data_IF_190588162247
#
_entry.id   IF_190588162247
#
_cell.length_a   1.000
_cell.length_b   1.000
_cell.length_c   1.000
_cell.angle_alpha   90.00
_cell.angle_beta   90.00
_cell.angle_gamma   90.00
#
_symmetry.space_group_name_H-M   'P 1'
#
loop_
_entity.id
_entity.type
_entity.pdbx_description
1 polymer ?
#
# COMPACT_ATOMS: atom_id res chain seq x y z
N UNK A 1 -64.99 -39.13 11.02
CA UNK A 1 -63.80 -38.22 12.03
C UNK A 1 -62.69 -38.13 11.71
N UNK A 2 -62.23 -39.15 10.81
CA UNK A 2 -60.75 -39.02 10.41
C UNK A 2 -60.46 -37.75 8.97
N UNK A 3 -60.66 -37.41 8.08
CA UNK A 3 -61.06 -36.69 6.79
C UNK A 3 -61.19 -35.23 7.85
N UNK A 4 -61.56 -34.87 8.60
CA UNK A 4 -61.17 -33.05 9.23
C UNK A 4 -59.73 -33.49 10.13
N UNK A 5 -59.60 -34.18 10.47
CA UNK A 5 -58.26 -33.92 10.84
C UNK A 5 -56.78 -33.98 10.15
N UNK A 6 -56.76 -34.59 9.15
CA UNK A 6 -55.77 -34.43 8.18
C UNK A 6 -55.79 -33.15 7.58
N UNK A 7 -56.54 -32.34 7.22
CA UNK A 7 -56.96 -31.04 6.91
C UNK A 7 -56.43 -29.95 7.63
N UNK A 8 -56.21 -29.88 9.06
CA UNK A 8 -55.56 -29.47 9.82
C UNK A 8 -54.53 -29.22 10.09
N UNK A 9 -53.87 -30.61 10.05
CA UNK A 9 -52.52 -31.03 10.25
C UNK A 9 -51.42 -29.86 8.62
N UNK A 10 -51.95 -30.09 7.64
CA UNK A 10 -51.70 -29.72 6.69
C UNK A 10 -51.55 -28.07 6.50
N UNK A 11 -52.59 -27.63 7.05
CA UNK A 11 -52.74 -26.17 7.19
C UNK A 11 -51.53 -25.56 8.35
N UNK A 12 -51.45 -26.43 9.37
CA UNK A 12 -50.31 -25.51 9.78
C UNK A 12 -48.60 -26.58 9.76
N UNK A 13 -48.95 -27.23 9.13
CA UNK A 13 -47.51 -27.42 8.01
C UNK A 13 -47.07 -26.64 6.95
N UNK A 14 -48.24 -25.75 6.40
CA UNK A 14 -48.23 -24.75 5.32
C UNK A 14 -47.40 -23.24 5.83
N UNK A 15 -48.13 -23.25 7.03
CA UNK A 15 -47.50 -21.51 8.05
C UNK A 15 -46.46 -21.58 8.74
N UNK A 16 -45.94 -22.91 9.10
CA UNK A 16 -44.93 -23.40 9.22
C UNK A 16 -43.49 -22.58 8.35
N UNK A 17 -43.80 -23.09 7.04
CA UNK A 17 -43.16 -22.87 6.09
C UNK A 17 -42.79 -21.66 5.73
N UNK A 18 -43.71 -21.10 5.49
CA UNK A 18 -43.80 -19.51 5.65
C UNK A 18 -43.16 -18.46 6.62
N UNK A 19 -43.02 -19.38 7.88
CA UNK A 19 -42.50 -18.42 8.91
C UNK A 19 -40.93 -18.43 9.21
N UNK A 20 -40.34 -19.26 8.56
CA UNK A 20 -38.81 -19.74 8.21
C UNK A 20 -38.11 -18.53 6.83
N UNK A 21 -38.91 -18.45 6.03
CA UNK A 21 -38.56 -17.34 4.99
C UNK A 21 -38.57 -16.35 4.96
N UNK A 22 -38.86 -15.38 6.25
CA UNK A 22 -38.81 -14.13 6.27
C UNK A 22 -37.68 -13.59 7.38
N UNK A 23 -36.87 -14.75 7.96
CA UNK A 23 -36.03 -14.83 9.13
C UNK A 23 -34.73 -14.12 8.50
N UNK A 24 -34.72 -14.13 7.26
CA UNK A 24 -33.31 -14.01 6.44
C UNK A 24 -33.20 -12.75 5.66
N UNK A 25 -34.15 -11.75 5.77
CA UNK A 25 -34.30 -10.66 5.02
C UNK A 25 -34.00 -9.91 6.73
N UNK A 26 -32.41 -10.01 6.85
CA UNK A 26 -32.03 -8.74 7.73
C UNK A 26 -32.54 -7.40 7.07
N UNK A 27 -32.86 -6.32 7.03
CA UNK A 27 -33.07 -5.12 5.88
C UNK A 27 -31.50 -4.93 6.10
N UNK A 28 -30.99 -5.42 5.15
CA UNK A 28 -29.37 -4.83 5.31
C UNK A 28 -29.85 -3.12 4.94
N UNK A 29 -29.75 -2.83 6.16
CA UNK A 29 -29.57 -1.13 6.74
C UNK A 29 -29.01 -0.72 5.41
N UNK A 30 -29.44 -0.10 4.41
CA UNK A 30 -28.34 0.56 2.84
C UNK A 30 -27.54 0.99 3.78
N UNK A 31 -26.37 0.05 3.69
CA UNK A 31 -24.66 0.80 3.66
C UNK A 31 -25.23 1.35 2.09
N UNK A 32 -25.16 2.28 2.18
CA UNK A 32 -26.02 3.13 0.92
C UNK A 32 -25.31 2.45 -0.49
N UNK A 33 -25.84 2.93 -1.18
CA UNK A 33 -25.39 1.87 -2.92
C UNK A 33 -24.34 3.05 -3.27
N UNK A 34 -23.35 2.93 -2.99
CA UNK A 34 -22.39 3.97 -2.69
C UNK A 34 -21.18 3.55 -2.16
N UNK A 35 -20.85 3.01 -1.25
CA UNK A 35 -19.63 1.98 -1.01
C UNK A 35 -19.11 0.77 -2.69
N UNK A 36 -18.51 1.99 -2.94
CA UNK A 36 -17.40 1.30 -4.26
C UNK A 36 -16.63 0.71 -3.67
N UNK A 37 -16.57 -0.56 -3.07
CA UNK A 37 -15.11 -1.06 -2.43
C UNK A 37 -13.99 -1.00 -3.80
N UNK A 38 -13.19 -0.14 -3.10
CA UNK A 38 -12.12 0.30 -3.45
C UNK A 38 -10.68 -0.51 -3.66
N UNK A 39 -10.76 -1.10 -4.60
CA UNK A 39 -9.48 -2.08 -4.99
C UNK A 39 -7.65 -1.64 -3.74
N UNK A 40 -7.89 -2.98 -3.32
CA UNK A 40 -6.32 -2.91 -2.30
C UNK A 40 -5.10 -3.64 -2.63
N UNK A 41 -4.50 -2.53 -2.72
CA UNK A 41 -3.30 -2.97 -3.36
C UNK A 41 -1.87 -3.15 -2.36
N UNK A 42 -0.83 -4.04 -2.05
CA UNK A 42 0.21 -4.21 -1.46
C UNK A 42 1.45 -4.34 -2.65
N UNK A 43 2.76 -3.86 -2.56
CA UNK A 43 3.92 -4.04 -2.46
C UNK A 43 4.53 -4.55 -1.88
N UNK A 44 5.56 -5.04 -1.16
CA UNK A 44 6.95 -5.27 -0.75
C UNK A 44 8.41 -5.54 -1.32
N UNK A 45 9.34 -4.75 -0.34
CA UNK A 45 10.76 -5.11 -1.53
C UNK A 45 12.01 -5.83 -0.02
N UNK A 46 12.91 -6.62 -0.55
CA UNK A 46 13.67 -7.11 0.42
C UNK A 46 15.15 -6.78 0.14
N UNK A 47 15.88 -6.57 0.76
CA UNK A 47 17.22 -6.56 0.16
C UNK A 47 17.80 -5.44 -0.53
N UNK A 48 17.39 -4.79 -0.54
CA UNK A 48 17.59 -3.23 -1.29
C UNK A 48 18.37 -2.66 -1.20
N UNK A 49 19.62 -2.61 -1.54
CA UNK A 49 20.63 -1.76 -1.68
C UNK A 49 20.59 -0.16 -2.16
N UNK A 50 20.16 0.59 -0.53
CA UNK A 50 19.72 2.02 -1.25
C UNK A 50 20.87 2.67 -1.96
N UNK A 51 20.76 3.29 -2.76
CA UNK A 51 21.36 4.35 -3.56
C UNK A 51 22.03 5.88 -2.18
N UNK A 52 23.48 5.81 -2.31
CA UNK A 52 23.59 6.79 -1.39
C UNK A 52 23.69 8.14 -1.18
N UNK A 53 23.51 8.52 -2.72
CA UNK A 53 24.32 10.00 -2.94
C UNK A 53 22.39 11.00 -2.27
N UNK A 54 22.74 11.46 -1.25
CA UNK A 54 21.56 12.20 -0.76
C UNK A 54 20.55 12.96 -1.84
N UNK A 55 19.57 13.02 -1.01
CA UNK A 55 18.11 13.90 -2.18
C UNK A 55 17.90 12.84 -3.87
N UNK A 56 18.24 11.41 -3.48
CA UNK A 56 18.04 10.09 -4.29
C UNK A 56 16.66 9.26 -3.83
N UNK A 57 15.79 9.29 -5.08
CA UNK A 57 14.24 8.42 -4.51
C UNK A 57 15.11 6.90 -4.73
N UNK A 58 14.47 6.27 -4.02
CA UNK A 58 14.79 5.03 -3.83
C UNK A 58 13.74 3.89 -4.33
N UNK A 59 12.43 4.43 -4.10
CA UNK A 59 11.56 3.38 -4.64
C UNK A 59 10.14 4.80 -4.73
N UNK A 60 9.37 4.10 -5.47
CA UNK A 60 8.30 5.24 -5.73
C UNK A 60 7.07 4.50 -6.59
N UNK A 61 6.00 5.17 -6.42
CA UNK A 61 4.87 4.68 -7.01
C UNK A 61 4.53 5.79 -7.74
N UNK A 62 4.07 5.45 -8.89
CA UNK A 62 3.77 6.07 -10.52
C UNK A 62 2.34 5.77 -10.37
N UNK A 63 1.49 7.08 -10.25
CA UNK A 63 -0.06 6.79 -10.51
C UNK A 63 -0.29 6.35 -12.15
N UNK A 64 -1.68 6.05 -12.02
CA UNK A 64 -2.71 5.19 -13.37
C UNK A 64 -3.12 6.66 -14.06
N UNK A 65 -3.30 5.49 -15.76
CA UNK A 65 -3.95 6.27 -16.42
C UNK A 65 -5.73 6.98 -16.02
N UNK A 66 -5.88 5.87 -15.70
CA UNK A 66 -7.34 5.62 -15.37
C UNK A 66 -7.41 5.36 -14.17
N UNK A 67 -7.14 5.43 -12.99
CA UNK A 67 -7.68 5.96 -11.74
C UNK A 67 -6.98 6.81 -11.00
N UNK A 68 -7.56 7.03 -9.67
CA UNK A 68 -6.91 7.71 -8.97
C UNK A 68 -6.32 6.63 -7.87
N UNK A 69 -5.25 7.09 -7.39
CA UNK A 69 -3.82 6.37 -6.72
C UNK A 69 -4.07 7.02 -5.45
N UNK A 70 -4.54 6.80 -4.51
CA UNK A 70 -3.98 6.84 -3.19
C UNK A 70 -3.33 5.99 -1.84
N UNK A 71 -2.16 6.47 -1.88
CA UNK A 71 -0.86 6.30 -1.22
C UNK A 71 -1.63 5.94 0.56
N UNK A 72 -1.69 4.55 1.15
CA UNK A 72 -2.54 4.37 2.53
C UNK A 72 -1.55 4.90 3.66
N UNK A 73 -0.08 3.24 3.34
CA UNK A 73 1.16 3.38 3.82
C UNK A 73 2.04 3.01 3.13
N UNK A 74 3.16 3.59 3.73
CA UNK A 74 4.52 2.96 2.82
C UNK A 74 5.66 2.53 5.24
N UNK A 75 5.97 1.55 5.10
CA UNK A 75 6.82 1.02 6.35
C UNK A 75 8.22 0.30 5.41
N UNK A 76 8.98 1.40 6.19
CA UNK A 76 10.55 1.00 5.46
C UNK A 76 11.33 0.77 6.86
N UNK A 77 11.83 -0.35 7.14
CA UNK A 77 13.18 -0.77 7.81
C UNK A 77 14.67 -1.16 7.04
N UNK A 78 15.48 -0.62 7.83
CA UNK A 78 16.62 -1.22 7.62
C UNK A 78 17.75 -1.56 8.11
N UNK A 79 18.28 -2.37 7.95
CA UNK A 79 19.98 -2.52 8.01
C UNK A 79 20.91 -2.47 7.90
N UNK A 80 22.60 -1.78 8.76
CA UNK A 80 23.66 -2.04 8.02
C UNK A 80 24.65 -3.15 8.64
N UNK A 81 25.97 -2.81 7.25
CA UNK A 81 26.80 -4.31 7.69
C UNK A 81 28.13 -3.70 7.85
N UNK A 82 28.06 -2.19 8.48
CA UNK A 82 29.09 -2.02 9.21
C UNK A 82 29.17 -1.29 10.28
N UNK A 83 28.40 -0.43 10.42
CA UNK A 83 28.13 0.37 11.57
C UNK A 83 27.07 0.98 11.72
N UNK A 84 26.05 1.22 12.86
CA UNK A 84 24.51 1.47 13.13
C UNK A 84 24.76 3.24 11.97
N UNK A 85 23.29 3.51 12.17
CA UNK A 85 23.46 4.79 11.25
C UNK A 85 21.75 4.51 11.92
N UNK A 86 21.86 6.79 11.60
CA UNK A 86 20.06 7.39 11.48
C UNK A 86 20.31 7.72 10.03
N UNK A 87 18.77 7.36 9.21
CA UNK A 87 18.81 7.99 8.18
C UNK A 87 17.73 8.49 8.17
N UNK A 88 18.06 9.78 7.51
CA UNK A 88 17.04 10.64 7.23
C UNK A 88 16.30 10.10 6.20
N UNK A 89 14.75 9.78 6.27
CA UNK A 89 14.18 9.41 5.50
C UNK A 89 12.65 10.84 5.10
N UNK A 90 12.61 11.05 3.42
CA UNK A 90 11.40 12.02 3.09
C UNK A 90 10.37 11.03 2.55
N UNK A 91 9.36 11.63 2.26
CA UNK A 91 8.24 11.45 1.98
C UNK A 91 8.04 12.56 0.70
N UNK A 92 8.33 12.03 -0.34
CA UNK A 92 7.82 13.37 -1.66
C UNK A 92 7.26 12.65 -2.58
N UNK A 93 6.50 13.79 -2.95
CA UNK A 93 5.40 13.69 -4.16
C UNK A 93 5.82 14.86 -5.20
N UNK A 94 6.07 14.16 -6.26
CA UNK A 94 6.75 14.99 -7.74
C UNK A 94 5.58 15.09 -8.97
N UNK A 95 5.65 16.06 -9.28
CA UNK A 95 4.51 16.03 -10.64
C UNK A 95 5.34 15.59 -12.02
N UNK A 96 6.42 15.32 -11.75
CA UNK A 96 7.44 14.36 -12.92
C UNK A 96 7.15 13.12 -12.71
N UNK A 97 7.80 11.87 -13.15
CA UNK A 97 8.46 10.79 -12.80
C UNK A 97 9.80 11.40 -13.67
N UNK A 98 10.52 10.47 -12.09
CA UNK A 98 12.12 10.28 -12.85
C UNK A 98 12.40 9.68 -13.92
N UNK A 99 13.57 9.67 -14.13
CA UNK A 99 14.00 8.90 -15.94
C UNK A 99 15.39 8.59 -15.34
N UNK A 100 15.81 7.39 -16.34
CA UNK A 100 17.39 6.75 -15.87
C UNK A 100 17.20 6.08 -14.86
N UNK A 101 18.42 5.57 -14.13
CA UNK A 101 18.91 4.22 -13.19
C UNK A 101 18.54 3.67 -13.31
N UNK A 102 18.55 2.62 -12.38
CA UNK A 102 18.54 1.15 -12.46
C UNK A 102 17.47 0.46 -11.74
N UNK A 103 16.18 0.12 -12.36
CA UNK A 103 15.39 -0.61 -11.35
C UNK A 103 16.34 -1.89 -10.90
N UNK A 104 15.93 -2.05 -9.56
CA UNK A 104 15.90 -3.40 -9.04
C UNK A 104 15.02 -3.79 -9.61
N UNK A 105 15.56 -5.53 -10.05
CA UNK A 105 14.26 -6.53 -10.62
C UNK A 105 14.79 -8.29 -10.80
N UNK A 106 16.23 -7.93 -10.69
CA UNK A 106 17.07 -9.36 -10.98
C UNK A 106 15.86 -10.52 -9.48
N UNK A 107 16.62 -11.71 -10.24
CA UNK A 107 16.21 -12.56 -9.04
C UNK A 107 17.22 -12.70 -8.10
N UNK A 108 18.24 -12.04 -7.73
CA UNK A 108 18.80 -12.01 -6.82
C UNK A 108 17.99 -10.68 -5.54
N UNK A 109 17.53 -9.76 -6.55
CA UNK A 109 17.13 -8.43 -5.93
C UNK A 109 15.93 -8.18 -6.59
N UNK A 110 14.60 -8.79 -6.15
CA UNK A 110 13.44 -8.48 -6.54
C UNK A 110 12.95 -7.27 -6.65
N UNK A 111 12.57 -6.66 -7.69
CA UNK A 111 12.07 -4.92 -7.20
C UNK A 111 11.01 -5.20 -6.81
N UNK A 112 10.20 -4.01 -6.22
CA UNK A 112 9.06 -3.96 -5.87
C UNK A 112 7.79 -4.03 -7.01
N UNK A 113 8.23 -4.26 -8.14
CA UNK A 113 7.56 -4.04 -9.15
C UNK A 113 6.73 -5.76 -9.68
N UNK A 114 6.97 -6.57 -9.03
CA UNK A 114 7.35 -7.69 -9.37
C UNK A 114 6.48 -8.76 -8.33
N UNK A 115 6.07 -7.66 -6.94
CA UNK A 115 5.77 -8.14 -5.87
C UNK A 115 4.21 -7.77 -5.75
N UNK A 116 3.55 -6.96 -6.38
CA UNK A 116 2.56 -6.32 -6.40
C UNK A 116 1.29 -7.59 -6.17
N UNK A 117 0.83 -7.41 -4.76
CA UNK A 117 -0.34 -8.15 -4.68
C UNK A 117 -1.53 -7.46 -4.30
N UNK A 118 -2.79 -7.94 -4.51
CA UNK A 118 -4.33 -7.59 -4.63
C UNK A 118 -4.77 -7.98 -2.81
N UNK A 119 -4.78 -7.36 -1.87
CA UNK A 119 -5.36 -7.37 -0.47
C UNK A 119 -6.49 -7.56 -0.23
N UNK A 120 -7.51 -7.35 -0.86
CA UNK A 120 -9.26 -7.32 -0.90
C UNK A 120 -9.43 -8.64 -2.04
N UNK A 121 -10.62 -9.23 -1.23
CA UNK A 121 -11.34 -10.38 -2.08
C UNK A 121 -12.15 -9.78 -3.14
N UNK A 122 -12.20 -9.26 -4.49
CA UNK A 122 -12.90 -8.77 -5.19
C UNK A 122 -12.47 -9.05 -6.27
N UNK A 123 -13.35 -8.51 -7.66
CA UNK A 123 -13.28 -8.80 -8.69
C UNK A 123 -12.68 -7.74 -9.86
N UNK A 124 -11.64 -7.17 -9.30
CA UNK A 124 -11.04 -5.77 -9.77
C UNK A 124 -9.95 -6.29 -10.50
N UNK A 125 -9.27 -5.73 -11.61
CA UNK A 125 -8.33 -6.47 -12.17
C UNK A 125 -7.05 -6.03 -11.85
N UNK A 126 -5.59 -6.46 -11.95
CA UNK A 126 -4.27 -6.30 -11.79
C UNK A 126 -4.33 -4.38 -11.38
N UNK A 127 -3.61 -4.07 -10.92
CA UNK A 127 -3.11 -2.88 -10.17
C UNK A 127 -2.78 -2.17 -11.72
N UNK A 128 -2.69 -0.66 -11.64
CA UNK A 128 -2.61 -0.09 -12.54
C UNK A 128 -1.77 0.87 -12.21
N UNK A 129 -1.64 1.56 -11.28
CA UNK A 129 -0.15 1.56 -10.36
C UNK A 129 0.88 1.06 -10.93
N UNK A 130 2.28 1.65 -10.96
CA UNK A 130 3.39 0.96 -11.44
C UNK A 130 4.46 1.63 -10.27
N UNK A 131 5.60 0.56 -9.81
CA UNK A 131 6.14 0.90 -8.87
C UNK A 131 7.74 0.28 -9.35
N UNK A 132 8.59 1.38 -8.84
CA UNK A 132 10.32 1.09 -9.05
C UNK A 132 11.11 1.03 -7.87
N UNK A 133 11.59 0.28 -7.86
CA UNK A 133 12.83 0.74 -6.65
C UNK A 133 14.03 0.45 -7.41
N UNK A 134 15.26 1.82 -7.12
CA UNK A 134 16.48 1.90 -7.61
C UNK A 134 17.95 1.29 -6.85
N UNK A 135 18.79 0.50 -8.12
CA UNK A 135 20.09 0.31 -7.57
C UNK A 135 21.09 1.24 -7.75
N UNK A 136 20.32 2.20 -8.50
CA UNK A 136 21.56 3.47 -9.28
C UNK A 136 20.43 4.67 -9.19
N UNK A 137 21.14 5.85 -8.78
CA UNK A 137 20.72 6.98 -8.76
C UNK A 137 19.67 7.53 -10.05
N UNK A 138 18.53 7.49 -9.96
CA UNK A 138 17.53 7.98 -11.39
C UNK A 138 17.95 9.56 -11.23
N UNK A 139 17.60 10.51 -12.47
CA UNK A 139 17.70 11.19 -12.60
C UNK A 139 16.36 12.22 -12.03
N UNK A 140 16.27 12.91 -11.60
CA UNK A 140 15.39 13.32 -11.03
C UNK A 140 14.43 14.79 -11.86
N UNK A 141 13.58 14.55 -13.19
CA UNK A 141 13.21 15.30 -13.15
C UNK A 141 12.61 16.65 -12.73
N UNK A 142 11.60 16.64 -11.62
CA UNK A 142 10.76 17.38 -10.43
C UNK A 142 11.85 18.35 -9.79
N UNK A 143 12.15 19.36 -9.92
CA UNK A 143 12.74 19.94 -9.05
C UNK A 143 11.90 21.02 -7.94
N UNK A 144 10.78 20.62 -7.90
CA UNK A 144 10.47 21.37 -6.83
C UNK A 144 8.93 20.59 -6.29
N UNK A 145 9.67 19.80 -5.50
CA UNK A 145 8.77 18.36 -4.74
C UNK A 145 7.87 18.86 -3.24
N UNK A 146 6.91 18.21 -3.44
CA UNK A 146 6.58 18.52 -2.56
C UNK A 146 6.59 17.32 -1.00
N UNK A 147 7.35 18.02 -0.15
CA UNK A 147 7.65 17.44 0.65
C UNK A 147 5.88 16.45 1.60
N UNK A 148 6.15 15.48 1.69
CA UNK A 148 4.48 14.76 2.23
C UNK A 148 4.86 14.70 3.94
N UNK A 149 5.87 13.90 4.38
CA UNK A 149 6.55 13.78 5.53
C UNK A 149 7.86 13.37 5.76
N UNK A 150 8.61 13.58 7.27
CA UNK A 150 9.62 13.03 6.82
C UNK A 150 10.18 12.29 8.25
N UNK A 151 10.90 11.44 8.50
CA UNK A 151 11.22 10.77 9.61
C UNK A 151 12.79 10.25 9.77
N UNK A 152 13.20 9.86 10.79
CA UNK A 152 14.53 9.45 10.69
C UNK A 152 14.04 7.64 11.19
N UNK A 153 15.17 7.02 10.55
CA UNK A 153 14.97 5.52 10.30
C UNK A 153 16.38 4.94 11.20
N UNK A 154 16.35 4.10 12.28
CA UNK A 154 17.21 3.70 12.86
C UNK A 154 17.71 2.30 12.09
N UNK A 155 18.70 2.58 11.42
CA UNK A 155 19.44 1.16 11.11
C UNK A 155 20.71 0.44 11.84
N UNK A 156 20.32 0.01 12.09
CA UNK A 156 20.86 -1.39 12.88
C UNK A 156 22.03 -2.09 12.59
N UNK A 157 23.12 -2.35 13.08
CA UNK A 157 24.26 -3.32 12.71
C UNK A 157 23.65 -4.62 12.56
N UNK A 158 23.63 -5.24 11.14
CA UNK A 158 22.53 -6.79 11.21
C UNK A 158 24.00 -7.77 12.41
N UNK A 159 24.93 -7.80 12.55
CA UNK A 159 25.44 -8.35 13.00
C UNK A 159 25.09 -8.32 14.71
N UNK A 160 24.75 -7.79 15.20
CA UNK A 160 24.38 -7.09 16.88
C UNK A 160 23.19 -7.20 16.88
N UNK A 161 22.01 -6.68 16.12
CA UNK A 161 20.78 -6.52 16.48
C UNK A 161 20.16 -7.20 15.69
N UNK A 162 19.00 -8.15 15.96
CA UNK A 162 18.07 -8.62 14.66
C UNK A 162 16.35 -7.99 15.18
N UNK A 163 16.79 -6.44 15.33
CA UNK A 163 15.66 -5.75 15.44
C UNK A 163 15.75 -4.37 14.86
N UNK A 164 15.31 -3.95 13.73
CA UNK A 164 15.02 -3.07 12.75
C UNK A 164 13.56 -2.40 13.24
N UNK A 165 13.71 -1.47 13.75
CA UNK A 165 12.46 -0.45 14.01
C UNK A 165 12.02 0.07 12.61
N UNK A 166 10.79 -0.48 12.35
CA UNK A 166 10.24 0.29 10.95
C UNK A 166 10.07 1.99 11.31
N UNK A 167 9.88 2.81 10.61
CA UNK A 167 9.44 3.93 9.55
C UNK A 167 8.19 3.62 9.24
N UNK A 168 7.22 4.20 9.76
CA UNK A 168 6.01 3.97 8.89
C UNK A 168 4.79 5.05 8.83
N UNK A 169 4.50 5.97 7.63
CA UNK A 169 4.09 6.74 6.53
C UNK A 169 2.55 6.17 6.72
N UNK A 170 1.88 6.41 7.41
CA UNK A 170 0.45 5.82 7.64
C UNK A 170 -0.62 7.16 7.43
N UNK A 171 -1.19 7.22 6.00
CA UNK A 171 -2.09 7.70 5.84
C UNK A 171 -3.79 7.50 5.98
N UNK A 172 -4.37 8.03 6.69
CA UNK A 172 -6.12 7.46 6.60
C UNK A 172 -6.87 6.94 7.47
N UNK A 173 -5.60 6.92 9.12
CA UNK A 173 -6.32 6.35 9.74
C UNK A 173 -6.51 7.05 10.97
N UNK A 174 -6.62 8.69 10.90
CA UNK A 174 -7.40 9.68 11.92
C UNK A 174 -8.13 10.53 10.85
N UNK A 175 -9.71 9.94 11.40
CA UNK A 175 -10.50 10.19 11.13
C UNK A 175 -11.01 12.23 11.87
N UNK A 176 -10.34 11.86 13.05
CA UNK A 176 -10.49 13.31 13.48
C UNK A 176 -9.19 14.11 13.11
N UNK A 177 -8.01 13.92 12.15
CA UNK A 177 -7.41 15.14 11.61
C UNK A 177 -7.83 14.94 10.32
N UNK A 178 -8.35 14.32 9.81
CA UNK A 178 -8.60 14.72 8.22
C UNK A 178 -7.65 14.79 6.94
N UNK A 179 -6.88 13.80 7.95
CA UNK A 179 -5.58 13.86 6.66
C UNK A 179 -6.13 12.57 5.02
N UNK A 180 -6.61 13.30 4.53
CA UNK A 180 -6.60 12.41 3.16
C UNK A 180 -5.54 11.60 2.54
N UNK A 181 -5.32 10.55 2.25
CA UNK A 181 -4.17 9.84 1.86
C UNK A 181 -3.58 10.40 0.64
N UNK A 182 -2.37 10.51 0.42
CA UNK A 182 -1.89 11.07 -0.47
C UNK A 182 -2.01 11.03 -1.92
N UNK A 183 -3.18 11.74 -3.13
CA UNK A 183 -3.22 11.17 -4.09
C UNK A 183 -2.69 11.72 -5.75
N UNK A 184 -2.04 10.49 -6.23
CA UNK A 184 -1.97 10.61 -7.72
C UNK A 184 -2.43 10.61 -8.92
N UNK A 185 -2.61 11.56 -9.75
CA UNK A 185 -3.05 11.83 -10.92
C UNK A 185 -2.43 11.66 -12.25
N UNK A 186 -3.12 10.29 -12.40
CA UNK A 186 -2.11 10.44 -13.91
C UNK A 186 -0.64 9.54 -14.03
N UNK A 187 -0.55 9.32 -15.03
CA UNK A 187 1.01 8.63 -14.98
C UNK A 187 2.28 9.31 -14.80
N UNK A 188 1.21 10.85 -15.14
CA UNK A 188 3.05 11.91 -14.67
C UNK A 188 3.24 12.03 -13.62
N UNK A 189 2.57 11.63 -12.06
CA UNK A 189 3.07 12.04 -10.80
C UNK A 189 3.21 11.06 -10.24
N UNK A 190 4.29 10.70 -8.83
CA UNK A 190 4.79 9.99 -8.50
C UNK A 190 5.30 9.94 -6.33
N UNK A 191 4.92 9.35 -5.88
CA UNK A 191 4.89 9.43 -4.88
C UNK A 191 6.44 8.52 -4.56
N UNK A 192 7.53 9.48 -3.90
CA UNK A 192 8.70 8.38 -3.45
C UNK A 192 9.31 8.22 -2.12
N UNK A 193 9.93 7.31 -1.57
CA UNK A 193 10.96 7.57 -0.43
C UNK A 193 12.37 7.99 -0.88
N UNK A 194 12.62 8.91 -0.19
CA UNK A 194 13.90 9.69 -0.72
C UNK A 194 14.65 9.81 0.50
N UNK A 195 15.97 9.65 0.46
CA UNK A 195 17.04 9.67 1.58
C UNK A 195 17.60 11.16 1.74
N UNK A 196 17.14 11.61 2.79
CA UNK A 196 17.86 13.58 2.93
C UNK A 196 18.90 13.46 3.11
N UNK A 197 19.91 12.83 3.19
CA UNK A 197 21.59 12.94 3.50
C UNK A 197 21.93 11.52 3.50
N UNK A 198 23.30 11.67 2.95
CA UNK A 198 23.79 10.52 2.31
C UNK A 198 24.30 9.67 3.16
N UNK A 199 24.38 8.46 2.66
CA UNK A 199 23.83 6.93 3.21
C UNK A 199 26.03 6.69 3.05
N UNK A 200 26.49 6.96 4.67
CA UNK A 200 28.08 6.49 4.89
C UNK A 200 27.76 4.53 5.11
N UNK A 201 26.96 4.15 5.26
CA UNK A 201 27.50 2.52 5.42
C UNK A 201 26.62 1.78 4.35
N UNK A 202 27.08 0.67 3.93
CA UNK A 202 25.96 -0.01 3.02
C UNK A 202 25.00 -0.31 3.76
N UNK A 203 23.64 -0.05 3.56
CA UNK A 203 22.66 -0.41 4.24
C UNK A 203 22.06 -1.47 3.20
N UNK A 204 20.86 -2.17 3.93
CA UNK A 204 20.09 -3.07 3.42
C UNK A 204 18.30 -2.47 3.74
N UNK A 205 17.82 -2.12 2.98
CA UNK A 205 16.41 -1.71 3.00
C UNK A 205 15.24 -2.78 2.86
N UNK A 206 14.02 -3.28 3.21
CA UNK A 206 12.85 -3.48 3.38
C UNK A 206 12.03 -2.60 3.62
N UNK A 207 11.02 -2.84 3.17
CA UNK A 207 9.53 -2.24 3.29
C UNK A 207 8.85 -2.71 2.51
N UNK A 208 7.48 -2.18 2.51
CA UNK A 208 6.08 -1.92 1.99
C UNK A 208 5.66 -0.78 1.44
N UNK A 209 4.50 -1.28 0.34
CA UNK A 209 3.83 0.01 0.08
C UNK A 209 2.11 -0.56 -0.13
N UNK A 210 1.40 0.35 0.33
CA UNK A 210 -0.07 -0.06 0.55
C UNK A 210 -0.70 1.12 -0.14
N UNK A 211 -1.57 0.58 -1.34
CA UNK A 211 -2.57 2.02 -2.03
C UNK A 211 -3.59 1.55 -1.77
N UNK A 212 -4.86 2.09 -2.92
CA UNK A 212 -5.85 2.09 -3.66
C UNK A 212 -5.90 2.34 -5.00
N UNK A 213 -6.86 1.56 -5.34
CA UNK A 213 -7.41 2.56 -6.37
C UNK A 213 -8.85 2.87 -7.25
N UNK A 214 -8.91 3.83 -7.46
CA UNK A 214 -10.79 4.39 -7.59
C UNK A 214 -10.97 4.77 -8.74
#
# INVERSE_FOLDING_TARGET
MMKRLVLSALGLLALGTAAFAQVNTVPQIGIGTGYVQKATYSSAFFGLVPVVTSGTDQVCITGSASKIVRVQRITIWGQTTTATQNVAINLVRRASVDTGGTPAGTTANPGITTQITRRDVGSAGAATATLVSYTAAPTIVDTAPVYIDSQNMFAPLAATINSAIPVDFYFGRDLENNLAPPALYGVTQQICVNNAATLTNTNLWNGSIVWTEE
#
